data_IF_447468759103
#
_entry.id   IF_447468759103
#
_cell.length_a   1.000
_cell.length_b   1.000
_cell.length_c   1.000
_cell.angle_alpha   90.00
_cell.angle_beta   90.00
_cell.angle_gamma   90.00
#
_symmetry.space_group_name_H-M   'P 1'
#
loop_
_entity.id
_entity.type
_entity.pdbx_description
1 polymer ?
#
# COMPACT_ATOMS: atom_id res chain seq x y z
N UNK A 1 -6.15 -1.63 -25.14
CA UNK A 1 -5.54 -0.24 -24.59
C UNK A 1 -7.09 0.36 -23.89
N UNK A 2 -6.86 0.29 -22.82
CA UNK A 2 -7.97 1.36 -21.42
C UNK A 2 -8.01 2.60 -22.05
N UNK A 3 -9.05 3.25 -22.37
CA UNK A 3 -9.38 4.46 -22.12
C UNK A 3 -8.94 5.17 -20.97
N UNK A 4 -7.99 5.82 -21.83
CA UNK A 4 -7.14 6.82 -20.69
C UNK A 4 -7.81 7.84 -19.90
N UNK A 5 -9.35 8.21 -20.28
CA UNK A 5 -9.78 9.16 -19.56
C UNK A 5 -10.39 8.48 -18.39
N UNK A 6 -10.76 6.68 -18.69
CA UNK A 6 -11.25 6.08 -17.43
C UNK A 6 -10.34 5.62 -16.80
N UNK A 7 -8.69 5.82 -16.93
CA UNK A 7 -7.93 5.44 -16.34
C UNK A 7 -7.57 6.81 -15.43
N UNK A 8 -7.67 8.03 -15.93
CA UNK A 8 -7.64 9.14 -15.23
C UNK A 8 -8.83 8.91 -14.16
N UNK A 9 -9.84 8.37 -14.54
CA UNK A 9 -11.41 8.71 -13.17
C UNK A 9 -11.12 8.28 -12.23
N UNK A 10 -10.41 7.13 -13.12
CA UNK A 10 -10.06 5.60 -11.61
C UNK A 10 -8.82 6.69 -10.73
N UNK A 11 -8.02 6.92 -11.03
CA UNK A 11 -6.71 7.75 -10.70
C UNK A 11 -8.00 8.83 -9.35
N UNK A 12 -8.55 9.81 -10.32
CA UNK A 12 -9.21 10.77 -9.10
C UNK A 12 -9.96 10.21 -8.16
N UNK A 13 -10.69 9.05 -8.27
CA UNK A 13 -11.42 8.40 -7.17
C UNK A 13 -10.71 7.54 -6.49
N UNK A 14 -9.51 7.09 -6.61
CA UNK A 14 -9.16 6.03 -6.05
C UNK A 14 -8.23 6.73 -4.58
N UNK A 15 -8.62 5.68 -3.40
CA UNK A 15 -7.77 6.07 -2.47
C UNK A 15 -6.63 6.09 -2.20
N UNK A 16 -6.19 7.04 -1.71
CA UNK A 16 -4.82 7.57 -1.33
C UNK A 16 -4.38 7.00 -0.33
N UNK A 17 -3.60 5.59 -0.12
CA UNK A 17 -2.82 5.45 0.86
C UNK A 17 -1.86 6.23 1.53
N UNK A 18 -2.40 6.85 3.29
CA UNK A 18 -1.56 7.74 3.76
C UNK A 18 -0.50 6.78 4.89
N UNK A 19 0.48 6.78 5.39
CA UNK A 19 1.23 6.49 6.08
C UNK A 19 1.07 6.72 8.09
N UNK A 20 0.72 5.84 8.66
CA UNK A 20 0.47 6.16 10.25
C UNK A 20 1.91 5.33 10.79
N UNK A 21 2.97 6.39 11.77
CA UNK A 21 3.59 5.96 12.46
C UNK A 21 2.99 5.49 13.97
N UNK A 22 3.45 4.18 14.27
CA UNK A 22 3.51 3.43 15.59
C UNK A 22 4.52 3.19 16.27
N UNK A 23 5.14 3.43 17.64
CA UNK A 23 6.00 3.58 18.37
C UNK A 23 6.12 2.25 18.85
N UNK A 24 7.23 1.36 19.00
CA UNK A 24 7.13 0.35 19.45
C UNK A 24 8.56 -0.39 20.43
N UNK A 25 8.77 -1.07 21.57
CA UNK A 25 9.95 -1.01 22.20
C UNK A 25 11.22 -1.18 21.64
N UNK A 26 11.24 -1.17 20.29
CA UNK A 26 12.37 -1.80 19.20
C UNK A 26 12.88 -0.28 18.18
N UNK A 27 11.95 0.45 18.19
CA UNK A 27 12.18 1.50 17.03
C UNK A 27 10.38 1.96 16.56
N UNK A 28 10.43 2.24 15.38
CA UNK A 28 8.91 3.01 14.94
C UNK A 28 8.73 1.97 13.78
N UNK A 29 7.14 1.82 13.68
CA UNK A 29 6.44 1.04 12.30
C UNK A 29 5.62 2.45 11.71
N UNK A 30 6.28 2.63 10.36
CA UNK A 30 5.27 3.42 9.45
C UNK A 30 4.71 2.55 8.70
N UNK A 31 3.33 2.29 8.75
CA UNK A 31 2.62 1.58 8.26
C UNK A 31 1.19 2.15 6.83
N UNK A 32 1.28 1.74 6.01
CA UNK A 32 0.69 1.86 5.17
C UNK A 32 -1.10 1.09 5.60
N UNK A 33 -2.09 1.09 4.44
CA UNK A 33 -3.03 0.05 4.37
C UNK A 33 -3.42 0.27 2.62
N UNK A 34 -4.02 -0.88 2.58
CA UNK A 34 -4.68 -1.41 0.98
C UNK A 34 -5.84 -2.18 1.23
N UNK A 35 -6.70 -1.92 1.41
CA UNK A 35 -8.14 -2.64 1.29
C UNK A 35 -8.33 -3.45 0.36
N UNK A 36 -9.10 -5.09 0.44
CA UNK A 36 -10.05 -5.13 -0.34
C UNK A 36 -11.11 -4.53 -1.06
N UNK A 37 -11.05 -4.52 -2.36
CA UNK A 37 -12.09 -3.91 -3.21
C UNK A 37 -11.79 -2.45 -3.65
N UNK A 38 -10.75 -2.02 -3.18
CA UNK A 38 -9.87 -0.71 -3.22
C UNK A 38 -9.34 0.01 -4.21
N UNK A 39 -9.72 0.78 -5.31
CA UNK A 39 -8.62 1.20 -6.33
C UNK A 39 -7.65 2.32 -5.01
N UNK A 40 -6.27 1.94 -5.08
CA UNK A 40 -5.17 2.72 -3.92
C UNK A 40 -4.04 2.74 -4.31
N UNK A 41 -3.98 4.02 -4.38
CA UNK A 41 -2.40 4.89 -5.27
C UNK A 41 -1.68 4.98 -3.73
N UNK A 42 -0.18 4.16 -4.19
CA UNK A 42 0.50 4.18 -3.24
C UNK A 42 2.09 5.00 -3.82
N UNK A 43 2.69 5.38 -2.54
CA UNK A 43 3.91 6.23 -2.82
C UNK A 43 4.74 5.07 -3.54
N UNK A 44 5.55 5.39 -4.59
CA UNK A 44 6.47 4.04 -5.22
C UNK A 44 8.07 3.86 -4.15
N UNK A 45 7.97 5.72 -3.52
CA UNK A 45 9.90 5.60 -2.64
C UNK A 45 9.50 6.39 -1.30
N UNK A 46 8.59 5.95 -0.41
CA UNK A 46 7.74 6.76 0.58
C UNK A 46 8.59 7.10 1.56
N UNK A 47 10.00 6.70 1.64
CA UNK A 47 10.37 7.44 2.64
C UNK A 47 11.95 8.54 2.24
N UNK A 48 11.54 8.71 0.45
CA UNK A 48 11.79 10.30 0.40
C UNK A 48 10.66 11.07 0.35
N UNK A 49 9.57 10.98 0.65
CA UNK A 49 8.53 11.85 0.85
C UNK A 49 8.09 11.82 2.31
N UNK A 50 8.09 11.09 2.65
CA UNK A 50 8.06 11.31 4.72
C UNK A 50 8.80 12.14 5.11
N UNK A 51 9.53 12.59 5.99
CA UNK A 51 10.19 12.56 7.18
C UNK A 51 10.25 11.96 8.50
N UNK A 52 11.12 11.72 9.09
CA UNK A 52 10.71 11.07 10.78
C UNK A 52 11.24 12.60 11.52
N UNK A 53 11.26 12.39 12.31
CA UNK A 53 11.15 13.70 12.95
C UNK A 53 12.76 13.09 13.72
N UNK A 54 12.76 11.85 13.93
CA UNK A 54 13.87 11.48 14.43
C UNK A 54 14.78 10.20 13.76
N UNK A 55 15.43 10.95 12.84
CA UNK A 55 16.06 9.83 11.80
C UNK A 55 17.33 9.09 12.47
N UNK A 56 17.29 8.85 13.58
CA UNK A 56 18.16 7.88 14.15
C UNK A 56 17.61 6.48 14.81
N UNK A 57 15.97 6.78 14.30
CA UNK A 57 15.19 5.50 15.03
C UNK A 57 14.92 4.74 13.71
N UNK A 58 15.39 3.08 14.10
CA UNK A 58 14.85 1.86 13.17
C UNK A 58 13.61 2.48 13.07
N UNK A 59 13.37 2.51 11.53
CA UNK A 59 11.99 2.20 10.88
C UNK A 59 11.46 0.95 10.41
N UNK A 60 10.86 0.59 10.12
CA UNK A 60 10.05 -0.61 9.78
C UNK A 60 8.94 0.09 8.67
N UNK A 61 8.88 -0.24 7.30
CA UNK A 61 8.34 0.13 6.81
C UNK A 61 7.30 -0.74 6.11
N UNK A 62 5.97 -0.71 6.67
CA UNK A 62 4.92 -1.82 5.93
C UNK A 62 3.72 -1.68 5.19
N UNK A 63 3.34 -2.25 4.41
CA UNK A 63 2.11 -2.35 3.68
C UNK A 63 1.02 -3.15 4.40
N UNK A 64 0.12 -3.23 5.10
CA UNK A 64 -0.80 -3.82 5.98
C UNK A 64 -1.96 -3.79 4.57
N UNK A 65 -2.72 -5.15 4.96
CA UNK A 65 -3.61 -5.29 3.96
C UNK A 65 -5.05 -6.08 4.87
N UNK A 66 -6.26 -5.25 4.33
CA UNK A 66 -7.21 -5.04 4.93
C UNK A 66 -8.57 -5.85 4.17
N UNK A 67 -9.14 -6.81 4.69
CA UNK A 67 -10.40 -7.46 3.81
C UNK A 67 -11.64 -7.08 4.50
N UNK A 68 -11.92 -6.02 3.18
CA UNK A 68 -13.45 -5.55 3.72
C UNK A 68 -14.92 -7.01 3.55
N UNK A 69 -14.77 -7.80 3.18
CA UNK A 69 -15.63 -8.91 3.02
C UNK A 69 -15.65 -9.65 4.35
N UNK A 70 -14.21 -9.88 5.02
CA UNK A 70 -13.93 -10.66 5.98
C UNK A 70 -14.35 -9.47 7.41
N UNK A 71 -14.35 -8.32 7.34
CA UNK A 71 -14.17 -7.30 7.98
C UNK A 71 -12.68 -7.58 9.07
N UNK A 72 -11.27 -7.95 8.96
CA UNK A 72 -10.11 -8.13 9.58
C UNK A 72 -9.18 -7.74 8.82
N UNK A 73 -8.07 -7.63 9.55
CA UNK A 73 -6.68 -7.95 8.91
C UNK A 73 -6.15 -9.13 8.26
N UNK A 74 -5.95 -9.01 7.09
CA UNK A 74 -5.14 -10.18 6.47
C UNK A 74 -3.65 -10.87 6.76
N UNK A 75 -2.91 -9.05 7.23
CA UNK A 75 -1.27 -9.76 7.52
C UNK A 75 -1.07 -8.31 6.58
N UNK A 76 0.35 -8.05 6.84
CA UNK A 76 1.29 -7.25 6.57
C UNK A 76 2.41 -7.74 5.11
N UNK A 77 3.23 -7.02 4.63
CA UNK A 77 4.39 -7.04 3.79
C UNK A 77 4.94 -5.67 4.18
N UNK A 78 6.42 -6.45 4.31
CA UNK A 78 7.71 -4.77 3.98
C UNK A 78 7.33 -4.35 2.62
N UNK A 79 7.28 -2.68 2.52
CA UNK A 79 6.84 -1.62 1.74
C UNK A 79 7.53 -2.17 0.21
N UNK A 80 8.52 -2.50 0.38
CA UNK A 80 8.97 -2.57 -1.17
C UNK A 80 8.71 -4.06 -1.49
N UNK A 81 8.76 -4.92 -0.85
CA UNK A 81 8.50 -6.16 -1.21
C UNK A 81 6.99 -6.27 -1.57
N UNK A 82 6.33 -5.47 -1.01
CA UNK A 82 4.62 -5.20 -0.98
C UNK A 82 4.92 -4.15 -2.50
N UNK A 83 5.65 -3.61 -3.12
CA UNK A 83 5.66 -2.78 -4.66
C UNK A 83 5.77 -3.81 -5.06
N UNK A 84 6.92 -4.57 -5.13
CA UNK A 84 7.62 -5.25 -6.45
C UNK A 84 6.26 -6.66 -6.65
N UNK A 85 5.32 -6.98 -5.32
CA UNK A 85 4.47 -8.00 -5.64
C UNK A 85 2.93 -7.21 -6.75
N UNK A 86 2.95 -6.01 -5.84
CA UNK A 86 1.73 -5.36 -6.73
C UNK A 86 2.08 -5.40 -8.46
N UNK A 87 3.10 -4.79 -8.42
CA UNK A 87 3.42 -4.44 -9.85
C UNK A 87 2.11 -5.49 -10.55
N UNK A 88 1.84 -6.60 -10.80
CA UNK A 88 1.29 -6.79 -11.95
C UNK A 88 -0.60 -6.41 -11.46
N UNK A 89 -0.59 -5.88 -10.89
CA UNK A 89 -1.96 -5.54 -10.51
C UNK A 89 -2.11 -3.92 -10.44
N UNK A 90 -1.27 -3.20 -11.00
CA UNK A 90 -0.71 -2.01 -11.58
C UNK A 90 -1.85 -1.47 -12.51
N UNK A 91 -2.60 0.01 -12.95
CA UNK A 91 -2.95 0.28 -14.28
C UNK A 91 -2.44 1.18 -14.65
N UNK A 92 -1.63 2.43 -13.46
CA UNK A 92 -0.94 3.55 -14.41
C UNK A 92 -0.37 3.92 -13.19
N UNK A 93 1.06 4.68 -13.34
CA UNK A 93 1.80 5.47 -12.67
C UNK A 93 1.92 6.70 -13.33
N UNK A 94 2.49 7.85 -12.08
CA UNK A 94 2.81 8.46 -12.42
C UNK A 94 4.60 8.65 -11.84
N UNK A 95 5.52 9.23 -11.81
CA UNK A 95 6.92 9.85 -11.65
C UNK A 95 7.09 9.02 -9.79
N UNK A 96 6.30 9.35 -9.18
CA UNK A 96 6.20 9.12 -7.65
C UNK A 96 5.34 8.40 -7.27
N UNK A 97 4.17 7.49 -8.14
CA UNK A 97 3.12 6.82 -7.60
C UNK A 97 2.48 6.21 -8.34
N UNK A 98 1.56 4.64 -8.02
CA UNK A 98 1.56 4.06 -8.99
C UNK A 98 -0.14 3.83 -8.05
N UNK A 99 -0.95 3.50 -9.04
CA UNK A 99 -2.34 3.10 -8.62
C UNK A 99 -2.28 1.71 -9.00
N UNK A 100 -3.02 0.74 -7.53
CA UNK A 100 -2.98 -0.48 -7.81
C UNK A 100 -4.68 -0.40 -7.75
N UNK A 101 -5.11 -1.22 -8.94
CA UNK A 101 -6.14 -1.69 -9.01
C UNK A 101 -7.05 -2.35 -7.47
N UNK A 102 -8.79 -2.24 -7.70
CA UNK A 102 -9.28 -3.42 -6.41
C UNK A 102 -8.60 -4.93 -6.88
N UNK A 103 -7.74 -5.28 -5.54
CA UNK A 103 -8.22 -6.74 -5.32
C UNK A 103 -9.28 -7.59 -4.68
N UNK A 104 -9.38 -8.45 -5.06
CA UNK A 104 -10.09 -9.49 -4.61
C UNK A 104 -9.94 -10.48 -3.34
N UNK A 105 -10.42 -10.79 -2.48
CA UNK A 105 -9.97 -11.04 -1.17
C UNK A 105 -8.92 -12.62 -1.76
N UNK A 106 -8.99 -13.21 -2.59
CA UNK A 106 -8.06 -14.24 -3.35
C UNK A 106 -7.22 -14.07 -3.83
N UNK A 107 -6.82 -12.66 -4.08
CA UNK A 107 -5.80 -12.30 -4.85
C UNK A 107 -5.04 -11.87 -3.53
N UNK A 108 -5.63 -10.63 -2.89
CA UNK A 108 -4.59 -10.66 -1.37
C UNK A 108 -4.35 -11.91 -0.72
N UNK A 109 -4.71 -12.80 -0.80
CA UNK A 109 -4.91 -14.26 0.24
C UNK A 109 -3.29 -14.95 -0.66
N UNK A 110 -3.08 -14.55 -1.50
CA UNK A 110 -2.18 -15.18 -2.90
C UNK A 110 -0.96 -14.25 -2.59
N UNK A 111 -0.70 -13.32 -1.82
CA UNK A 111 0.83 -12.43 -1.54
C UNK A 111 1.83 -12.81 -0.89
N UNK A 112 1.11 -13.55 0.58
CA UNK A 112 2.06 -15.06 0.92
C UNK A 112 2.16 -13.50 2.48
N UNK A 113 1.17 -12.87 3.07
CA UNK A 113 1.53 -12.12 3.86
C UNK A 113 2.14 -12.77 5.33
N UNK A 114 2.45 -11.96 6.22
CA UNK A 114 3.12 -12.24 7.45
C UNK A 114 1.97 -11.41 8.35
N UNK A 115 2.03 -12.00 9.52
CA UNK A 115 0.85 -12.16 10.34
C UNK A 115 1.19 -10.81 10.92
N UNK A 116 0.26 -10.07 11.72
CA UNK A 116 0.33 -8.72 12.26
C UNK A 116 0.94 -9.01 13.86
#
# INVERSE_FOLDING_TARGET
MEDLNFLQKRWEEAYEAMPKLYEIPKGAIINFTLSEDTDTILFKEPWENFKLDNENEEVEWRLSFFSISEDKPLGYLEYKEALEKLQEFSLIQSEERVLIRAMSLEELKKLGLHEL
#
